data_IF_613166321097
#
_entry.id   IF_613166321097
#
_cell.length_a   1.000
_cell.length_b   1.000
_cell.length_c   1.000
_cell.angle_alpha   90.00
_cell.angle_beta   90.00
_cell.angle_gamma   90.00
#
_symmetry.space_group_name_H-M   'P 1'
#
loop_
_entity.id
_entity.type
_entity.pdbx_description
1 polymer ?
#
# COMPACT_ATOMS: atom_id res chain seq x y z
N UNK A 1 -4.31 -3.83 -8.89
CA UNK A 1 -3.97 -4.53 -7.60
C UNK A 1 -5.58 -5.51 -7.43
N UNK A 2 -5.99 -3.98 -6.51
CA UNK A 2 -7.65 -4.77 -5.98
C UNK A 2 -8.42 -5.64 -6.48
N UNK A 3 -9.23 -5.66 -7.84
CA UNK A 3 -9.44 -6.35 -8.77
C UNK A 3 -8.87 -7.54 -8.94
N UNK A 4 -7.52 -7.90 -9.11
CA UNK A 4 -7.14 -8.61 -9.38
C UNK A 4 -7.08 -9.51 -7.90
N UNK A 5 -6.85 -8.87 -6.69
CA UNK A 5 -6.43 -9.76 -5.61
C UNK A 5 -7.99 -10.18 -4.96
N UNK A 6 -9.31 -9.29 -5.67
CA UNK A 6 -10.83 -10.06 -4.90
C UNK A 6 -10.90 -11.11 -5.96
N UNK A 7 -10.16 -11.29 -7.64
CA UNK A 7 -10.47 -12.37 -8.35
C UNK A 7 -9.65 -13.89 -8.02
N UNK A 8 -8.15 -13.34 -7.15
CA UNK A 8 -7.98 -14.64 -6.87
C UNK A 8 -8.11 -15.19 -5.71
N UNK A 9 -8.62 -14.27 -4.52
CA UNK A 9 -9.02 -15.25 -3.77
C UNK A 9 -10.35 -15.71 -3.90
N UNK A 10 -11.24 -14.84 -4.72
CA UNK A 10 -12.90 -15.59 -5.14
C UNK A 10 -12.80 -16.78 -6.02
N UNK A 11 -11.95 -16.57 -6.63
CA UNK A 11 -11.72 -17.64 -7.78
C UNK A 11 -10.74 -19.38 -7.09
N UNK A 12 -9.75 -19.08 -6.17
CA UNK A 12 -9.62 -20.34 -5.30
C UNK A 12 -9.28 -20.33 -4.12
N UNK A 13 -10.18 -19.49 -3.43
CA UNK A 13 -10.49 -20.04 -1.86
C UNK A 13 -12.02 -20.43 -2.01
N UNK A 14 -12.49 -21.19 -0.63
CA UNK A 14 -14.06 -20.80 -0.59
C UNK A 14 -14.75 -19.59 0.27
N UNK A 15 -13.63 -18.69 0.24
CA UNK A 15 -14.17 -16.98 0.86
C UNK A 15 -15.34 -16.24 0.03
N UNK A 16 -15.69 -15.88 0.62
CA UNK A 16 -16.48 -14.92 0.26
C UNK A 16 -16.04 -13.32 0.23
N UNK A 17 -16.20 -13.42 -1.05
CA UNK A 17 -15.30 -11.46 -1.23
C UNK A 17 -16.02 -10.29 -1.75
N UNK A 18 -15.80 -9.46 -1.42
CA UNK A 18 -16.81 -7.97 -1.74
C UNK A 18 -15.51 -7.22 -2.11
N UNK A 19 -15.86 -6.07 -2.75
CA UNK A 19 -14.77 -5.08 -3.25
C UNK A 19 -16.07 -4.02 -3.65
N UNK A 20 -15.38 -3.09 -2.96
CA UNK A 20 -15.76 -1.42 -3.45
C UNK A 20 -14.73 -0.45 -3.57
N UNK A 21 -15.14 0.11 -4.86
CA UNK A 21 -13.95 1.23 -5.15
C UNK A 21 -14.51 2.59 -4.67
N UNK A 22 -13.97 3.60 -3.65
CA UNK A 22 -14.11 5.35 -3.71
C UNK A 22 -13.39 5.81 -4.52
N UNK A 23 -14.06 6.77 -5.24
CA UNK A 23 -13.17 7.78 -6.08
C UNK A 23 -13.27 9.05 -5.00
N UNK A 24 -12.63 9.82 -4.96
CA UNK A 24 -12.32 11.19 -5.45
C UNK A 24 -13.35 11.94 -6.66
N UNK A 25 -14.49 12.31 -6.58
CA UNK A 25 -14.54 12.96 -7.66
C UNK A 25 -13.77 14.48 -7.82
N UNK A 26 -12.87 14.93 -7.77
CA UNK A 26 -12.25 15.98 -7.75
C UNK A 26 -11.05 15.57 -9.45
N UNK A 27 -11.32 16.81 -10.25
CA UNK A 27 -10.49 16.63 -11.23
C UNK A 27 -8.98 15.67 -11.49
N UNK A 28 -8.45 14.68 -11.91
CA UNK A 28 -7.18 14.01 -12.46
C UNK A 28 -6.23 14.32 -11.21
N UNK A 29 -6.32 12.77 -10.34
CA UNK A 29 -5.10 12.72 -9.57
C UNK A 29 -5.47 12.63 -8.27
N UNK A 30 -7.17 12.31 -8.31
CA UNK A 30 -7.67 12.43 -7.21
C UNK A 30 -7.35 10.74 -6.27
N UNK A 31 -8.01 10.90 -5.48
CA UNK A 31 -7.51 9.65 -4.32
C UNK A 31 -9.09 8.60 -4.59
N UNK A 32 -7.76 7.41 -5.21
CA UNK A 32 -8.86 5.87 -5.08
C UNK A 32 -8.84 5.18 -3.80
N UNK A 33 -9.59 4.69 -3.19
CA UNK A 33 -9.64 3.67 -2.30
C UNK A 33 -10.44 2.69 -2.65
N UNK A 34 -9.66 1.49 -2.58
CA UNK A 34 -10.34 -0.39 -2.43
C UNK A 34 -10.73 -0.60 -1.19
N UNK A 35 -11.93 -0.88 -1.04
CA UNK A 35 -12.15 -2.08 0.33
C UNK A 35 -12.73 -3.35 -0.32
N UNK A 36 -12.01 -3.98 0.76
CA UNK A 36 -12.15 -5.70 0.21
C UNK A 36 -12.58 -6.36 1.32
N UNK A 37 -13.21 -7.17 1.19
CA UNK A 37 -13.74 -8.08 2.47
C UNK A 37 -13.78 -9.13 2.21
N UNK A 38 -13.38 -10.33 2.84
CA UNK A 38 -13.03 -11.77 2.67
C UNK A 38 -13.44 -12.30 4.04
N UNK A 39 -14.29 -13.40 4.02
CA UNK A 39 -14.81 -14.15 4.99
C UNK A 39 -15.18 -15.34 4.65
N UNK A 40 -15.69 -16.31 5.58
CA UNK A 40 -16.61 -17.75 5.87
C UNK A 40 -17.18 -17.94 5.67
N UNK A 41 -18.26 -16.53 5.59
CA UNK A 41 -19.60 -16.58 5.66
C UNK A 41 -20.34 -15.61 4.75
N UNK A 42 -21.59 -15.25 4.08
CA UNK A 42 -21.79 -14.58 2.95
C UNK A 42 -21.67 -12.69 3.51
N UNK A 43 -21.10 -11.75 2.84
CA UNK A 43 -20.73 -10.96 3.26
C UNK A 43 -22.29 -9.96 2.94
N UNK A 44 -22.89 -9.14 3.89
CA UNK A 44 -24.08 -8.70 3.73
C UNK A 44 -24.12 -7.00 4.01
N UNK A 45 -22.69 -6.82 4.34
CA UNK A 45 -22.31 -5.33 4.71
C UNK A 45 -22.22 -4.19 3.30
N UNK A 46 -22.81 -3.34 3.44
CA UNK A 46 -23.54 -2.40 1.98
C UNK A 46 -22.52 -1.45 2.54
N UNK A 47 -21.28 -1.38 3.05
CA UNK A 47 -20.74 -0.09 3.73
C UNK A 47 -19.26 -0.38 3.75
N UNK A 48 -18.32 0.87 3.67
CA UNK A 48 -16.99 0.82 3.53
C UNK A 48 -16.58 0.24 5.15
N UNK A 49 -14.98 0.23 4.85
CA UNK A 49 -14.32 -0.75 6.17
C UNK A 49 -14.15 0.19 6.55
N UNK A 50 -14.91 0.11 7.95
CA UNK A 50 -14.58 1.19 8.93
C UNK A 50 -13.06 0.63 9.88
N UNK A 51 -12.86 -0.58 10.10
CA UNK A 51 -12.06 -0.95 10.45
C UNK A 51 -11.30 -2.34 10.01
N UNK A 52 -10.11 -2.19 9.31
CA UNK A 52 -9.46 -2.88 8.65
C UNK A 52 -8.39 -3.72 9.12
N UNK A 53 -7.59 -4.93 8.84
CA UNK A 53 -7.08 -5.85 9.06
C UNK A 53 -5.59 -5.46 8.71
N UNK A 54 -5.47 -4.76 7.46
CA UNK A 54 -4.56 -4.51 6.34
C UNK A 54 -5.09 -3.04 5.53
N UNK A 55 -3.72 -2.07 5.84
CA UNK A 55 -3.82 -0.89 4.69
C UNK A 55 -2.45 -0.73 4.38
N UNK A 56 -2.91 -0.81 2.64
CA UNK A 56 -1.83 -0.36 1.49
C UNK A 56 -2.34 0.63 1.41
N UNK A 57 -0.69 1.61 1.86
CA UNK A 57 -0.52 2.82 1.07
C UNK A 57 -0.10 2.64 -0.62
N UNK A 58 -0.26 2.86 -1.52
CA UNK A 58 0.84 2.37 -2.77
C UNK A 58 1.53 4.26 -3.35
N UNK A 59 0.98 5.26 -2.46
CA UNK A 59 1.78 6.18 -3.17
C UNK A 59 1.74 7.48 -1.90
N UNK A 60 3.38 7.69 -1.38
CA UNK A 60 3.52 7.86 -0.36
C UNK A 60 3.48 9.53 -0.41
N UNK A 61 2.83 10.46 -1.02
CA UNK A 61 2.32 11.57 -1.52
C UNK A 61 1.31 11.88 -0.68
N UNK A 62 0.48 10.51 -0.58
CA UNK A 62 -1.36 10.52 0.17
C UNK A 62 -0.83 10.72 2.02
N UNK A 63 0.96 10.53 1.93
CA UNK A 63 1.05 10.64 3.83
C UNK A 63 1.18 12.45 4.16
N UNK A 64 0.39 12.21 5.39
CA UNK A 64 0.35 13.96 5.57
C UNK A 64 -1.02 15.14 5.08
N UNK A 65 -1.16 13.95 3.90
CA UNK A 65 -2.61 14.33 3.04
C UNK A 65 -4.16 13.90 3.55
N UNK A 66 -4.12 12.64 3.77
CA UNK A 66 -4.86 11.38 4.36
C UNK A 66 -4.83 10.91 5.82
N UNK A 67 -5.53 9.75 6.86
CA UNK A 67 -5.26 9.79 8.23
C UNK A 67 -5.64 8.12 7.55
N UNK A 68 -4.36 7.50 6.74
CA UNK A 68 -4.82 6.14 6.47
C UNK A 68 -4.40 5.13 7.15
N UNK A 69 -4.49 5.26 8.43
CA UNK A 69 -3.97 3.99 9.92
C UNK A 69 -4.95 4.33 10.91
N UNK A 70 -5.94 5.33 11.10
CA UNK A 70 -7.11 5.60 11.80
C UNK A 70 -7.84 4.16 11.91
N UNK A 71 -8.47 3.65 10.46
CA UNK A 71 -9.41 2.82 10.37
C UNK A 71 -8.48 1.08 10.57
N UNK A 72 -7.44 1.30 10.47
CA UNK A 72 -6.12 -0.11 11.12
C UNK A 72 -6.59 -0.29 12.64
N UNK A 73 -7.03 -1.70 12.54
CA UNK A 73 -7.22 -2.42 13.95
C UNK A 73 -6.26 -2.41 14.81
N UNK A 74 -5.98 -2.58 16.00
CA UNK A 74 -5.34 -2.38 16.76
C UNK A 74 -4.51 -3.90 16.51
N UNK A 75 -3.06 -4.11 16.50
CA UNK A 75 -2.42 -5.31 16.03
C UNK A 75 -2.51 -5.41 14.54
N UNK A 76 -3.28 -4.55 13.92
CA UNK A 76 -3.15 -5.01 12.02
C UNK A 76 -2.05 -4.23 11.04
N UNK A 77 -1.93 -4.49 10.08
CA UNK A 77 -1.00 -4.10 8.98
C UNK A 77 -1.10 -3.02 8.77
N UNK A 78 -0.21 -2.20 8.46
CA UNK A 78 0.44 -0.93 7.71
C UNK A 78 1.53 -0.94 6.72
N UNK A 79 1.29 -0.89 5.11
CA UNK A 79 2.46 -1.43 4.47
C UNK A 79 2.24 0.01 3.52
N UNK A 80 3.44 0.62 3.62
CA UNK A 80 3.56 1.94 2.30
C UNK A 80 4.63 1.50 1.80
N UNK A 81 4.17 1.77 0.03
CA UNK A 81 5.23 2.00 -0.44
C UNK A 81 5.89 3.61 -0.77
N UNK A 82 7.10 3.44 -0.50
CA UNK A 82 8.14 4.30 -0.40
C UNK A 82 9.40 4.21 -0.10
N UNK A 83 10.60 4.67 -0.27
CA UNK A 83 12.07 4.49 -0.21
C UNK A 83 12.73 5.08 0.82
N UNK A 84 11.70 5.69 1.77
CA UNK A 84 12.41 6.05 3.15
C UNK A 84 12.54 5.16 3.52
N UNK A 85 13.91 5.51 4.63
CA UNK A 85 14.64 4.45 5.47
C UNK A 85 15.18 5.32 6.93
N UNK A 86 15.37 4.60 8.31
CA UNK A 86 15.99 5.58 9.23
C UNK A 86 15.56 6.71 9.53
N UNK A 87 16.07 7.87 9.35
CA UNK A 87 15.86 9.40 10.03
C UNK A 87 14.62 9.63 9.22
N UNK A 88 15.12 9.41 7.51
CA UNK A 88 14.10 10.33 6.83
C UNK A 88 12.94 9.75 6.72
N UNK A 89 12.36 8.38 6.92
CA UNK A 89 11.06 7.96 7.66
C UNK A 89 10.75 8.42 8.21
N UNK A 90 11.39 8.83 9.57
CA UNK A 90 10.77 9.21 10.79
C UNK A 90 10.24 11.02 10.52
N UNK A 91 11.42 11.51 10.18
CA UNK A 91 11.00 12.98 9.27
C UNK A 91 10.10 12.97 8.74
N UNK A 92 9.31 12.21 7.45
CA UNK A 92 8.50 12.97 6.40
C UNK A 92 6.95 12.25 7.13
N UNK A 93 7.17 10.93 8.19
CA UNK A 93 5.76 10.61 9.39
C UNK A 93 5.09 11.55 9.87
N UNK A 94 4.13 12.16 9.99
CA UNK A 94 3.54 12.87 10.65
C UNK A 94 3.33 12.59 12.26
N UNK A 95 3.17 13.36 12.97
CA UNK A 95 3.09 12.83 14.36
C UNK A 95 1.86 11.74 14.75
N UNK A 96 0.59 12.23 13.79
CA UNK A 96 -0.49 11.36 14.07
C UNK A 96 -0.54 10.17 13.73
N UNK A 97 0.22 10.21 12.29
CA UNK A 97 0.48 8.47 12.09
C UNK A 97 1.46 7.68 13.08
N UNK A 98 2.46 8.63 13.69
CA UNK A 98 3.30 7.82 14.27
C UNK A 98 2.77 7.31 15.56
N UNK A 99 1.83 8.06 16.33
CA UNK A 99 1.18 7.80 17.57
C UNK A 99 0.16 6.71 17.20
N UNK A 100 -0.26 6.52 16.37
CA UNK A 100 -1.41 5.73 15.79
C UNK A 100 -1.04 4.22 15.86
N UNK A 101 0.53 4.48 15.19
CA UNK A 101 1.30 2.74 14.65
C UNK A 101 1.97 2.61 16.08
N UNK A 102 2.29 3.17 17.03
CA UNK A 102 2.68 2.92 18.38
C UNK A 102 1.47 2.63 19.27
N UNK A 103 0.47 3.65 19.34
CA UNK A 103 -0.77 2.86 20.47
C UNK A 103 -1.45 1.98 20.38
N UNK A 104 -1.44 1.75 18.86
CA UNK A 104 -2.16 0.31 18.18
C UNK A 104 -1.61 -0.53 17.92
N UNK A 105 -0.02 -0.67 18.38
CA UNK A 105 0.73 -1.99 18.16
C UNK A 105 0.31 -1.98 16.61
N UNK A 106 0.56 -1.31 16.04
CA UNK A 106 0.10 -1.17 13.99
C UNK A 106 2.04 -2.31 13.52
N UNK A 107 1.80 -3.11 12.99
CA UNK A 107 2.93 -3.81 12.42
C UNK A 107 3.28 -2.75 11.08
N UNK A 108 3.96 -2.66 10.90
CA UNK A 108 4.40 -1.20 9.91
C UNK A 108 5.42 -1.88 9.22
N UNK A 109 5.20 -1.80 7.92
CA UNK A 109 6.07 -2.05 6.92
C UNK A 109 6.27 -1.15 5.76
N UNK A 110 7.59 -0.54 5.08
CA UNK A 110 7.93 -0.05 4.21
C UNK A 110 8.30 -0.72 3.13
N UNK A 111 7.81 -0.52 1.79
CA UNK A 111 8.31 -1.33 0.72
C UNK A 111 8.41 -0.79 -0.76
N UNK A 112 9.88 -0.30 -1.37
CA UNK A 112 10.34 0.41 -1.94
C UNK A 112 9.69 -0.51 -3.91
N UNK A 113 9.01 -0.65 -4.16
CA UNK A 113 8.45 -1.02 -4.99
C UNK A 113 8.57 0.02 -6.48
N UNK A 114 8.86 0.95 -6.23
CA UNK A 114 8.97 1.72 -7.72
C UNK A 114 10.75 1.42 -8.00
N UNK A 115 11.25 1.20 -7.41
CA UNK A 115 12.79 1.24 -7.42
C UNK A 115 12.91 -0.49 -7.73
N UNK A 116 12.06 -1.55 -7.50
CA UNK A 116 11.86 -2.81 -7.83
C UNK A 116 11.45 -2.98 -9.20
N UNK A 117 10.69 -2.22 -9.39
CA UNK A 117 9.82 -1.90 -10.50
C UNK A 117 10.84 -1.74 -12.26
N UNK A 118 11.35 -0.67 -11.50
CA UNK A 118 12.60 0.53 -12.41
C UNK A 118 13.36 -1.20 -12.51
N UNK A 119 14.05 -1.92 -11.56
CA UNK A 119 15.00 -2.63 -12.06
C UNK A 119 14.73 -4.06 -12.68
N UNK A 120 13.67 -4.15 -12.60
CA UNK A 120 13.03 -5.33 -13.18
C UNK A 120 12.59 -4.98 -14.75
N UNK A 121 12.43 -3.73 -15.24
CA UNK A 121 11.85 -3.27 -16.64
C UNK A 121 11.08 -2.52 -16.78
N UNK A 122 9.59 -2.78 -15.40
CA UNK A 122 8.49 -2.51 -15.39
C UNK A 122 8.51 -0.94 -15.56
N UNK A 123 9.50 0.15 -15.17
CA UNK A 123 8.85 1.63 -15.78
C UNK A 123 7.85 2.17 -14.85
N UNK A 124 8.50 1.56 -13.27
CA UNK A 124 7.29 2.07 -12.00
C UNK A 124 5.56 1.43 -12.20
N UNK A 125 5.58 0.69 -12.90
CA UNK A 125 3.57 0.03 -12.81
C UNK A 125 4.34 -1.33 -11.41
N UNK A 126 3.85 -0.87 -10.29
CA UNK A 126 4.11 -1.18 -9.43
C UNK A 126 3.31 -2.74 -8.74
N UNK A 127 1.99 -2.25 -9.12
CA UNK A 127 0.58 -2.87 -8.74
C UNK A 127 0.79 -4.34 -8.60
N UNK A 128 2.08 -5.50 -9.05
CA UNK A 128 2.13 -6.88 -8.85
C UNK A 128 3.10 -6.98 -7.78
N UNK A 129 3.99 -6.02 -7.73
CA UNK A 129 4.78 -6.43 -6.53
C UNK A 129 4.37 -5.89 -5.22
N UNK A 130 3.60 -4.89 -4.98
CA UNK A 130 2.72 -4.42 -3.94
C UNK A 130 1.50 -5.59 -4.10
N UNK A 131 1.23 -5.80 -4.64
CA UNK A 131 0.25 -7.51 -4.56
C UNK A 131 0.61 -8.63 -4.12
N UNK A 132 2.11 -8.70 -4.39
CA UNK A 132 2.49 -10.07 -3.85
C UNK A 132 2.93 -9.45 -2.63
N UNK A 133 3.68 -8.46 -1.96
CA UNK A 133 3.54 -8.24 -1.06
C UNK A 133 2.38 -8.35 0.17
N UNK A 134 1.59 -7.66 -0.16
CA UNK A 134 0.24 -7.85 0.37
C UNK A 134 -0.19 -9.18 1.17
N UNK A 135 -0.14 -10.38 -0.28
CA UNK A 135 -0.28 -12.16 -0.24
C UNK A 135 0.24 -12.44 1.05
N UNK A 136 1.51 -12.01 0.92
CA UNK A 136 2.53 -12.03 1.82
C UNK A 136 2.06 -11.98 3.58
N UNK A 137 2.32 -10.70 3.56
CA UNK A 137 2.05 -9.99 4.70
C UNK A 137 1.00 -10.39 5.53
N UNK A 138 -0.50 -10.07 4.31
CA UNK A 138 -1.51 -10.39 4.86
C UNK A 138 -1.95 -12.50 5.35
N UNK A 139 -1.18 -13.05 4.87
CA UNK A 139 -1.49 -14.60 4.81
C UNK A 139 -2.52 -15.11 4.84
N UNK A 140 -3.64 -14.66 3.94
CA UNK A 140 -4.85 -14.83 3.73
C UNK A 140 -5.20 -16.91 3.14
N UNK A 141 -4.08 -17.04 2.09
CA UNK A 141 -3.73 -17.91 1.25
C UNK A 141 -1.82 -18.44 1.47
N UNK A 142 -1.97 -19.42 1.57
CA UNK A 142 -0.34 -19.76 1.27
C UNK A 142 0.43 -19.17 0.37
N UNK A 143 1.53 -18.84 1.10
CA UNK A 143 2.70 -17.75 0.06
C UNK A 143 2.60 -18.79 -1.57
N UNK A 144 3.18 -19.90 -1.67
CA UNK A 144 3.20 -20.87 -3.06
C UNK A 144 1.68 -20.78 -3.62
N UNK A 145 0.66 -21.02 -3.38
CA UNK A 145 -0.60 -20.74 -4.01
C UNK A 145 -0.70 -19.16 -4.45
N UNK A 146 -0.54 -18.18 -3.78
CA UNK A 146 -0.62 -16.96 -3.60
C UNK A 146 0.28 -16.40 -5.23
N UNK A 147 1.66 -16.94 -5.02
CA UNK A 147 2.57 -17.15 -6.16
C UNK A 147 1.90 -17.71 -7.58
N UNK A 148 1.45 -18.64 -7.73
CA UNK A 148 0.90 -19.85 -8.72
C UNK A 148 0.01 -18.94 -9.59
N UNK A 149 -1.16 -18.43 -8.68
CA UNK A 149 -2.23 -17.71 -9.18
C UNK A 149 -2.10 -16.67 -9.65
N UNK A 150 -0.69 -16.05 -8.94
CA UNK A 150 -0.52 -14.69 -9.49
C UNK A 150 0.17 -15.15 -11.13
N UNK A 151 0.89 -16.06 -11.00
CA UNK A 151 1.66 -16.44 -12.47
C UNK A 151 0.28 -16.62 -13.50
N UNK A 152 -0.18 -17.81 -13.19
CA UNK A 152 -2.07 -18.12 -14.11
C UNK A 152 -2.05 -16.64 -14.26
N UNK A 153 -2.40 -15.86 -14.05
CA UNK A 153 -2.96 -14.51 -13.87
C UNK A 153 -2.24 -14.12 -14.78
N UNK A 154 -1.09 -13.36 -14.68
CA UNK A 154 -0.09 -12.97 -16.19
C UNK A 154 0.00 -13.37 -16.92
N UNK A 155 0.28 -14.89 -17.13
CA UNK A 155 0.16 -15.82 -18.40
C UNK A 155 -1.33 -15.40 -19.31
N UNK A 156 -2.51 -15.26 -18.72
CA UNK A 156 -3.37 -15.13 -19.26
C UNK A 156 -3.63 -13.98 -19.58
N UNK A 157 -3.07 -12.30 -18.85
CA UNK A 157 -3.45 -11.37 -18.88
C UNK A 157 -1.94 -10.64 -20.27
N UNK A 158 -1.19 -11.33 -20.49
CA UNK A 158 -0.28 -11.02 -21.24
C UNK A 158 0.67 -12.16 -22.07
N UNK A 159 0.01 -13.00 -21.78
CA UNK A 159 1.02 -14.60 -22.77
C UNK A 159 0.72 -14.16 -24.23
N UNK A 160 -0.53 -13.26 -24.98
CA UNK A 160 -0.65 -13.29 -25.85
C UNK A 160 0.42 -11.90 -26.40
N UNK A 161 1.26 -11.56 -25.35
CA UNK A 161 1.96 -9.82 -26.13
C UNK A 161 3.81 -10.32 -25.51
N UNK A 162 3.94 -11.51 -25.40
CA UNK A 162 5.36 -11.96 -25.50
C UNK A 162 6.22 -12.53 -24.06
N UNK A 163 6.62 -13.34 -24.63
CA UNK A 163 7.65 -14.00 -23.21
C UNK A 163 7.88 -13.34 -22.19
N UNK A 164 8.59 -12.27 -22.96
CA UNK A 164 9.38 -11.13 -22.12
C UNK A 164 8.70 -10.24 -21.08
N UNK A 165 7.17 -10.22 -21.30
CA UNK A 165 6.42 -9.46 -20.70
C UNK A 165 6.08 -10.17 -19.40
N UNK A 166 5.64 -11.32 -19.79
CA UNK A 166 5.50 -12.44 -18.77
C UNK A 166 6.35 -12.42 -18.00
N UNK A 167 7.75 -12.40 -18.23
CA UNK A 167 9.20 -12.78 -17.04
C UNK A 167 9.09 -12.00 -16.08
N UNK A 168 9.17 -10.27 -17.14
CA UNK A 168 8.89 -9.41 -16.28
C UNK A 168 8.01 -9.30 -15.22
N UNK A 169 6.55 -9.52 -15.40
CA UNK A 169 5.80 -9.47 -14.22
C UNK A 169 5.62 -10.88 -13.56
N UNK A 170 6.01 -11.74 -13.49
CA UNK A 170 6.95 -13.34 -12.68
C UNK A 170 7.46 -12.74 -11.94
N UNK A 171 9.09 -12.02 -12.43
CA UNK A 171 9.82 -11.39 -11.34
C UNK A 171 9.28 -10.63 -10.81
N UNK A 172 8.43 -9.61 -10.52
CA UNK A 172 7.92 -9.15 -10.25
C UNK A 172 7.01 -9.48 -8.94
N UNK A 173 6.36 -10.79 -9.00
CA UNK A 173 5.70 -11.79 -8.12
C UNK A 173 6.44 -12.05 -6.99
N UNK A 174 7.30 -12.33 -8.20
CA UNK A 174 8.92 -13.19 -6.52
C UNK A 174 9.51 -11.83 -5.90
N UNK A 175 10.17 -10.47 -7.03
CA UNK A 175 10.47 -9.60 -5.96
C UNK A 175 9.30 -9.43 -4.77
N UNK A 176 8.14 -9.16 -5.11
CA UNK A 176 7.08 -8.51 -4.23
C UNK A 176 7.23 -9.47 -2.60
N UNK A 177 7.42 -10.62 -2.42
CA UNK A 177 7.28 -11.47 -1.63
C UNK A 177 8.51 -11.47 -0.52
N UNK A 178 9.71 -10.75 -1.22
CA UNK A 178 10.90 -10.15 -0.11
C UNK A 178 10.86 -8.65 -0.35
N UNK A 179 9.46 -7.66 -0.80
CA UNK A 179 9.89 -6.60 -0.60
C UNK A 179 9.67 -5.22 0.39
N UNK A 180 8.81 -6.12 1.61
CA UNK A 180 8.33 -5.58 2.56
C UNK A 180 9.52 -5.63 3.45
N UNK A 181 9.76 -4.34 3.94
CA UNK A 181 11.12 -4.50 5.34
C UNK A 181 9.61 -3.63 6.52
N UNK A 182 10.11 -4.91 7.85
CA UNK A 182 9.16 -4.20 9.08
C UNK A 182 10.13 -3.04 9.57
N UNK A 183 9.39 -1.99 10.12
CA UNK A 183 9.53 -1.25 10.34
C UNK A 183 10.09 -1.29 12.02
N UNK A 184 11.33 -1.29 12.77
CA UNK A 184 11.05 -1.35 14.45
C UNK A 184 10.10 0.15 14.96
N UNK A 185 9.11 -0.28 15.44
CA UNK A 185 8.58 1.41 16.21
C UNK A 185 9.29 1.61 17.31
N UNK A 186 9.76 2.69 17.53
CA UNK A 186 10.04 3.06 18.60
C UNK A 186 9.24 3.71 19.85
N UNK A 187 9.23 3.66 20.67
CA UNK A 187 8.41 3.50 21.96
C UNK A 187 7.90 5.13 22.23
N UNK A 188 9.13 6.47 21.37
CA UNK A 188 8.99 7.67 21.40
C UNK A 188 7.77 7.96 20.75
N UNK A 189 7.33 7.16 19.44
CA UNK A 189 6.11 7.75 18.50
C UNK A 189 5.21 7.65 19.52
N UNK A 190 4.80 6.87 20.31
CA UNK A 190 3.29 6.93 21.14
C UNK A 190 2.93 8.38 21.86
N UNK A 191 4.14 9.18 21.63
CA UNK A 191 3.73 10.78 22.28
C UNK A 191 4.61 11.41 21.47
N UNK A 192 4.62 11.08 20.09
CA UNK A 192 5.12 12.29 18.93
C UNK A 192 4.14 13.40 18.81
N UNK A 193 5.05 14.27 18.43
CA UNK A 193 4.37 15.75 18.72
C UNK A 193 4.86 16.08 17.18
N UNK A 194 3.86 16.93 16.35
CA UNK A 194 4.36 17.36 15.22
C UNK A 194 5.19 18.68 15.98
N UNK A 195 6.70 19.05 15.07
CA UNK A 195 7.24 19.70 15.09
C UNK A 195 6.55 21.28 14.57
N UNK A 196 7.79 22.04 15.21
CA UNK A 196 7.01 23.65 14.20
C UNK A 196 7.32 23.41 13.08
N UNK A 197 5.87 23.47 12.24
CA UNK A 197 5.86 23.92 10.80
C UNK A 197 6.82 24.88 10.22
N UNK A 198 7.96 24.94 9.54
CA UNK A 198 8.77 25.91 8.97
C UNK A 198 7.38 26.93 8.44
N UNK A 199 7.87 28.11 9.11
CA UNK A 199 6.97 28.89 8.43
C UNK A 199 7.70 29.55 7.15
N UNK A 200 6.86 29.19 6.45
CA UNK A 200 7.36 29.45 4.77
C UNK A 200 7.42 31.25 4.73
N UNK A 201 8.40 31.79 5.30
CA UNK A 201 8.58 33.17 4.80
C UNK A 201 8.38 33.20 3.19
N UNK A 202 7.33 34.33 2.64
CA UNK A 202 7.14 34.38 2.08
C UNK A 202 7.81 35.59 1.75
N UNK A 203 9.33 35.34 1.08
CA UNK A 203 9.77 36.66 0.31
C UNK A 203 9.36 37.34 -0.40
N UNK A 204 8.30 38.05 0.09
CA UNK A 204 8.20 39.60 -0.63
C UNK A 204 9.25 40.16 -1.38
N UNK A 205 9.36 39.63 -2.81
CA UNK A 205 10.39 40.39 -3.67
C UNK A 205 9.77 41.60 -4.08
N UNK A 206 10.04 42.97 -2.98
CA UNK A 206 10.29 44.24 -3.23
C UNK A 206 10.42 44.69 -4.82
N UNK A 207 10.12 45.03 -5.41
CA UNK A 207 9.57 45.92 -6.50
C UNK A 207 10.12 47.19 -6.50
N UNK A 208 11.31 47.58 -6.52
CA UNK A 208 11.71 49.10 -6.36
C UNK A 208 11.49 49.47 -7.84
N UNK A 209 10.77 50.27 -8.22
CA UNK A 209 10.84 50.81 -9.08
C UNK A 209 12.31 51.12 -10.03
N UNK A 210 12.70 51.15 -10.69
CA UNK A 210 13.42 52.64 -11.66
C UNK A 210 12.61 52.58 -13.52
#
# INVERSE_FOLDING_TARGET
ASKNTSKIIGDHTDKYVQAYFQYDSKKSGGLTISHLRFGDKPIRSSYYVGAADCVVCGNPAYIGKYDMVRDVKPGGIFLLNCDWEGEELEARLPAEIKRAIAQKQIKFYTCDAVNIARKIGLKGRINTIIQSAYFKLADLIPAEDAIEYMKQGIINDYGAKGQNIVDMNVAAVLAGQTAAKEVSVPASWANAQDGEKPVLQLNTVNAEQD
#
